data_IF_918887103644
#
_entry.id   IF_918887103644
#
_cell.length_a   1.000
_cell.length_b   1.000
_cell.length_c   1.000
_cell.angle_alpha   90.00
_cell.angle_beta   90.00
_cell.angle_gamma   90.00
#
_symmetry.space_group_name_H-M   'P 1'
#
loop_
_entity.id
_entity.type
_entity.pdbx_description
1 polymer ?
#
# COMPACT_ATOMS: atom_id res chain seq x y z
N UNK A 1 0.24 15.64 -10.97
CA UNK A 1 -1.19 16.12 -10.16
C UNK A 1 -1.25 14.30 -9.64
N UNK A 2 -0.96 13.41 -9.25
CA UNK A 2 -1.82 12.13 -8.69
C UNK A 2 -2.97 12.73 -7.74
N UNK A 3 -3.85 13.32 -7.88
CA UNK A 3 -4.60 13.72 -6.57
C UNK A 3 -5.52 12.05 -6.33
N UNK A 4 -5.30 12.60 -4.96
CA UNK A 4 -6.02 11.10 -4.13
C UNK A 4 -7.47 10.89 -4.70
N UNK A 5 -7.20 9.70 -4.61
CA UNK A 5 -8.75 9.42 -4.71
C UNK A 5 -9.32 8.02 -4.08
N UNK A 6 -10.50 8.36 -3.43
CA UNK A 6 -10.86 7.67 -2.31
C UNK A 6 -11.48 6.29 -2.98
N UNK A 7 -12.18 6.20 -4.13
CA UNK A 7 -12.68 5.11 -4.64
C UNK A 7 -11.65 4.22 -5.22
N UNK A 8 -10.50 4.66 -5.57
CA UNK A 8 -9.72 3.90 -5.91
C UNK A 8 -8.62 3.45 -4.51
N UNK A 9 -8.55 4.44 -3.71
CA UNK A 9 -7.89 3.45 -2.38
C UNK A 9 -8.98 2.63 -1.33
N UNK A 10 -10.26 2.68 -1.59
CA UNK A 10 -10.97 1.20 -1.10
C UNK A 10 -10.88 -0.13 -2.19
N UNK A 11 -10.63 0.38 -3.51
CA UNK A 11 -10.42 -0.85 -4.45
C UNK A 11 -9.03 -1.71 -3.98
N UNK A 12 -7.98 -0.65 -3.58
CA UNK A 12 -6.95 -1.38 -2.95
C UNK A 12 -6.69 -1.82 -2.44
N UNK A 13 -7.61 -1.35 -0.86
CA UNK A 13 -7.94 -1.93 0.26
C UNK A 13 -8.55 -3.40 0.05
N UNK A 14 -9.49 -3.22 -0.75
CA UNK A 14 -9.96 -4.52 -0.91
C UNK A 14 -9.15 -5.70 -1.55
N UNK A 15 -8.96 -5.09 -2.38
CA UNK A 15 -7.63 -5.93 -3.29
C UNK A 15 -6.55 -6.81 -2.17
N UNK A 16 -5.72 -5.73 -1.20
CA UNK A 16 -4.64 -6.01 -0.57
C UNK A 16 -5.73 -7.08 0.75
N UNK A 17 -6.84 -6.60 0.87
CA UNK A 17 -7.32 -7.78 2.30
C UNK A 17 -7.20 -9.20 1.10
N UNK A 18 -8.00 -9.14 0.44
CA UNK A 18 -8.09 -10.49 -0.59
C UNK A 18 -6.91 -11.20 -0.86
N UNK A 19 -5.37 -10.57 -1.28
CA UNK A 19 -4.42 -10.96 -1.38
C UNK A 19 -3.91 -11.66 -0.12
N UNK A 20 -3.75 -11.00 0.77
CA UNK A 20 -3.37 -11.07 2.17
C UNK A 20 -3.71 -11.83 2.58
N UNK A 21 -5.67 -12.23 2.75
CA UNK A 21 -5.88 -13.04 2.86
C UNK A 21 -6.06 -14.49 2.50
N UNK A 22 -6.17 -14.27 0.96
CA UNK A 22 -5.48 -15.55 0.07
C UNK A 22 -4.23 -16.28 0.96
N UNK A 23 -3.48 -15.51 0.64
CA UNK A 23 -2.17 -15.58 1.26
C UNK A 23 -2.03 -16.68 2.58
N UNK A 24 -2.77 -16.01 3.30
CA UNK A 24 -2.77 -17.15 4.83
C UNK A 24 -3.22 -18.12 4.66
N UNK A 25 -4.87 -18.06 3.86
CA UNK A 25 -5.80 -19.39 3.48
C UNK A 25 -4.95 -20.60 2.85
N UNK A 26 -3.85 -19.99 1.89
CA UNK A 26 -2.88 -21.10 1.32
C UNK A 26 -2.16 -21.80 2.06
N UNK A 27 -1.35 -20.41 3.08
CA UNK A 27 -0.36 -21.23 3.90
C UNK A 27 -0.70 -21.76 5.05
N UNK A 28 -1.87 -22.12 5.34
CA UNK A 28 -2.64 -22.80 6.38
C UNK A 28 -3.43 -24.18 5.94
N UNK A 29 -3.86 -23.90 5.01
CA UNK A 29 -4.26 -25.11 3.90
C UNK A 29 -2.96 -25.58 3.27
N UNK A 30 -2.00 -25.39 2.78
CA UNK A 30 -0.99 -26.12 2.07
C UNK A 30 -0.17 -26.35 3.38
N UNK A 31 0.45 -25.78 4.48
CA UNK A 31 1.23 -25.91 4.88
C UNK A 31 2.49 -25.39 4.29
N UNK A 32 2.74 -24.85 2.92
CA UNK A 32 4.04 -24.35 2.67
C UNK A 32 4.23 -22.70 2.57
N UNK A 33 5.28 -22.83 2.85
CA UNK A 33 6.15 -21.39 3.46
C UNK A 33 5.94 -20.52 1.91
N UNK A 34 5.93 -20.63 0.72
CA UNK A 34 5.93 -19.96 -0.64
C UNK A 34 4.54 -19.01 -0.22
N UNK A 35 3.33 -19.67 0.14
CA UNK A 35 2.56 -18.63 0.48
C UNK A 35 2.69 -16.94 1.23
N UNK A 36 3.59 -17.89 2.36
CA UNK A 36 3.91 -16.00 2.68
C UNK A 36 4.70 -14.60 1.67
N UNK A 37 4.74 -15.13 -0.01
CA UNK A 37 5.34 -14.41 -0.77
C UNK A 37 3.82 -13.51 -1.17
N UNK A 38 3.08 -13.76 -1.76
CA UNK A 38 2.14 -12.92 -1.79
C UNK A 38 2.18 -11.88 -1.01
N UNK A 39 1.77 -12.52 0.58
CA UNK A 39 1.15 -11.82 1.32
C UNK A 39 2.40 -10.65 1.92
N UNK A 40 3.74 -10.99 1.53
CA UNK A 40 4.82 -9.96 1.96
C UNK A 40 4.95 -9.22 0.85
N UNK A 41 4.89 -9.06 -0.24
CA UNK A 41 4.53 -8.55 -1.39
C UNK A 41 3.32 -7.72 -1.54
N UNK A 42 2.22 -8.20 -1.13
CA UNK A 42 1.20 -6.90 -0.94
C UNK A 42 1.26 -5.98 -0.23
N UNK A 43 1.69 -6.50 1.36
CA UNK A 43 1.93 -5.24 2.31
C UNK A 43 2.72 -4.65 1.94
N UNK A 44 4.59 -5.26 1.47
CA UNK A 44 5.28 -3.90 0.68
C UNK A 44 4.66 -2.93 -0.36
N UNK A 45 4.17 -3.56 -1.46
CA UNK A 45 3.47 -3.14 -2.25
C UNK A 45 2.64 -1.67 -1.90
N UNK A 46 1.97 -1.99 -0.73
CA UNK A 46 0.93 -1.31 -0.08
C UNK A 46 1.60 -0.20 0.37
N UNK A 47 2.68 -0.36 1.28
CA UNK A 47 3.56 0.52 1.84
C UNK A 47 4.10 1.41 0.88
N UNK A 48 4.78 1.23 -0.35
CA UNK A 48 5.33 1.80 -0.57
C UNK A 48 3.99 2.74 -1.60
N UNK A 49 2.99 2.51 -2.06
CA UNK A 49 1.98 3.08 -2.26
C UNK A 49 1.44 4.01 -1.44
N UNK A 50 1.12 3.93 -0.13
CA UNK A 50 1.04 4.87 0.94
C UNK A 50 2.11 6.02 0.81
N UNK A 51 3.25 5.03 1.72
CA UNK A 51 4.30 6.64 1.18
C UNK A 51 3.92 7.82 0.37
N UNK A 52 4.17 7.36 -0.81
CA UNK A 52 4.00 7.65 -2.09
C UNK A 52 3.00 9.15 -2.23
N UNK A 53 1.80 8.70 -1.56
CA UNK A 53 0.42 9.47 -0.90
C UNK A 53 0.60 10.55 -0.14
N UNK A 54 1.10 9.94 0.89
CA UNK A 54 1.19 10.21 2.44
C UNK A 54 2.46 11.81 1.87
N UNK A 55 3.37 11.65 1.87
CA UNK A 55 4.65 11.91 1.54
C UNK A 55 4.81 13.54 0.71
N UNK A 56 3.87 13.78 -0.22
CA UNK A 56 3.15 15.16 -1.00
C UNK A 56 2.06 15.66 -0.06
N UNK A 57 2.00 15.58 1.34
CA UNK A 57 0.98 16.27 2.31
C UNK A 57 1.77 16.74 2.91
N UNK A 58 3.02 16.32 3.56
CA UNK A 58 3.76 17.01 4.81
C UNK A 58 5.01 18.14 4.09
N UNK A 59 4.62 19.44 3.70
CA UNK A 59 5.22 20.47 3.89
C UNK A 59 7.04 20.41 3.32
N UNK A 60 6.57 21.22 1.82
CA UNK A 60 8.11 21.95 1.95
C UNK A 60 7.96 23.35 2.34
N UNK A 61 8.96 23.94 3.42
CA UNK A 61 8.46 25.07 3.88
C UNK A 61 8.82 25.93 2.58
N UNK A 62 7.69 26.99 2.84
CA UNK A 62 7.29 28.08 2.10
C UNK A 62 8.87 29.07 1.13
N UNK A 63 8.87 29.25 0.21
CA UNK A 63 10.10 29.70 -0.24
C UNK A 63 10.72 31.10 0.43
N UNK A 64 11.56 31.07 1.13
CA UNK A 64 12.00 32.56 1.57
C UNK A 64 11.91 33.47 0.81
N UNK A 65 10.76 34.49 0.92
CA UNK A 65 11.09 35.69 0.16
C UNK A 65 12.14 36.38 0.47
N UNK A 66 13.16 36.57 -0.24
CA UNK A 66 14.02 37.40 -0.39
C UNK A 66 13.58 38.28 -0.49
N UNK A 67 13.55 39.92 0.30
CA UNK A 67 12.98 40.63 -0.05
C UNK A 67 14.78 41.77 -0.78
#
# INVERSE_FOLDING_TARGET
>A
MLTFSWGAFLVYLAALVLMVGGGFYGLLMSGHPAFLAPILMGLFFFYLCWEAVVETGDDLPPPHKQR
#
